data_IF_328912670848
#
_entry.id   IF_328912670848
#
_cell.length_a   1.000
_cell.length_b   1.000
_cell.length_c   1.000
_cell.angle_alpha   90.00
_cell.angle_beta   90.00
_cell.angle_gamma   90.00
#
_symmetry.space_group_name_H-M   'P 1'
#
loop_
_entity.id
_entity.type
_entity.pdbx_description
1 polymer ?
#
# COMPACT_ATOMS: atom_id res chain seq x y z
N UNK A 1 -22.84 -8.28 27.59
CA UNK A 1 -23.61 -8.65 26.41
C UNK A 1 -22.62 -7.95 25.26
N UNK A 2 -22.15 -9.08 24.01
CA UNK A 2 -21.39 -8.45 22.95
C UNK A 2 -22.43 -7.73 21.88
N UNK A 3 -22.15 -6.22 22.37
CA UNK A 3 -22.76 -5.43 21.06
C UNK A 3 -21.82 -5.80 19.85
N UNK A 4 -21.53 -6.79 19.65
CA UNK A 4 -20.52 -7.05 17.62
C UNK A 4 -21.43 -5.70 16.92
N UNK A 5 -21.08 -4.80 16.71
CA UNK A 5 -21.14 -3.63 15.88
C UNK A 5 -20.67 -4.05 14.29
N UNK A 6 -21.04 -5.10 13.44
CA UNK A 6 -20.70 -5.28 12.26
C UNK A 6 -20.97 -4.47 10.86
N UNK A 7 -19.66 -4.11 10.63
CA UNK A 7 -19.33 -2.69 9.52
C UNK A 7 -18.77 -3.77 8.47
N UNK A 8 -20.67 -3.40 7.11
CA UNK A 8 -20.41 -4.21 6.18
C UNK A 8 -19.68 -4.19 5.14
N UNK A 9 -19.13 -5.30 4.59
CA UNK A 9 -17.47 -5.81 3.49
C UNK A 9 -18.52 -4.66 2.01
N UNK A 10 -19.58 -4.15 1.96
CA UNK A 10 -19.84 -3.19 1.22
C UNK A 10 -19.59 -1.75 1.48
N UNK A 11 -19.28 -1.72 2.43
CA UNK A 11 -18.39 -0.17 2.62
C UNK A 11 -16.86 -0.15 2.05
N UNK A 12 -16.17 -1.11 2.19
CA UNK A 12 -14.93 -0.87 1.59
C UNK A 12 -14.82 -0.74 0.23
N UNK A 13 -16.01 -1.94 -0.40
CA UNK A 13 -15.92 -1.72 -1.98
C UNK A 13 -16.68 -0.33 -2.66
N UNK A 14 -17.60 0.03 -1.50
CA UNK A 14 -17.94 1.54 -2.17
C UNK A 14 -17.00 2.93 -2.24
N UNK A 15 -15.82 2.53 -1.36
CA UNK A 15 -15.09 3.45 -1.73
C UNK A 15 -13.98 3.36 -2.59
N UNK A 16 -13.64 2.04 -2.24
CA UNK A 16 -12.34 1.88 -3.88
C UNK A 16 -13.56 2.05 -5.37
N UNK A 17 -14.65 1.76 -5.65
CA UNK A 17 -15.03 2.11 -6.49
C UNK A 17 -15.50 4.07 -7.04
N UNK A 18 -15.28 4.87 -6.18
CA UNK A 18 -15.53 6.40 -6.57
C UNK A 18 -14.85 6.74 -7.30
N UNK A 19 -13.42 6.07 -7.43
CA UNK A 19 -12.39 7.00 -8.15
C UNK A 19 -11.79 6.16 -8.96
N UNK A 20 -12.26 5.42 -10.00
CA UNK A 20 -11.97 5.23 -11.13
C UNK A 20 -12.83 6.00 -12.66
N UNK A 21 -13.00 7.49 -12.33
CA UNK A 21 -13.22 8.01 -13.10
C UNK A 21 -11.71 8.84 -13.23
N UNK A 22 -11.49 8.74 -14.03
CA UNK A 22 -10.33 9.61 -15.00
C UNK A 22 -11.04 10.92 -15.99
N UNK A 23 -10.11 11.76 -15.52
CA UNK A 23 -10.88 13.00 -16.35
C UNK A 23 -11.04 12.99 -18.30
N UNK A 24 -11.66 12.52 -18.21
CA UNK A 24 -12.02 12.44 -20.06
C UNK A 24 -11.54 14.17 -20.30
N UNK A 25 -10.55 14.15 -21.50
CA UNK A 25 -10.16 15.41 -22.15
C UNK A 25 -11.06 16.09 -23.10
N UNK A 26 -12.11 16.96 -22.77
CA UNK A 26 -12.62 17.38 -23.81
C UNK A 26 -11.91 18.38 -24.94
N UNK A 27 -11.59 17.54 -25.99
CA UNK A 27 -10.62 18.21 -27.35
C UNK A 27 -11.77 18.58 -28.05
N UNK A 28 -11.51 20.31 -28.31
CA UNK A 28 -12.42 21.30 -28.24
C UNK A 28 -12.10 21.53 -29.63
N UNK A 29 -12.66 20.95 -31.22
CA UNK A 29 -12.99 21.47 -32.23
C UNK A 29 -14.16 21.33 -33.37
N UNK A 30 -14.69 22.15 -33.87
CA UNK A 30 -15.77 22.48 -34.74
C UNK A 30 -16.97 21.31 -35.27
N UNK A 31 -17.66 21.65 -35.41
CA UNK A 31 -18.93 21.33 -36.47
C UNK A 31 -19.02 20.23 -37.68
N UNK A 32 -19.32 19.54 -37.40
CA UNK A 32 -20.88 19.04 -38.25
C UNK A 32 -22.18 18.45 -38.39
N UNK A 33 -23.27 18.60 -39.08
CA UNK A 33 -24.63 17.92 -38.76
C UNK A 33 -24.60 16.36 -38.56
N UNK A 34 -25.46 15.87 -38.53
CA UNK A 34 -26.34 14.95 -38.33
C UNK A 34 -26.10 13.73 -38.58
N UNK A 35 -26.71 12.09 -38.17
CA UNK A 35 -27.34 11.77 -38.35
C UNK A 35 -28.30 10.59 -36.80
N UNK A 36 -29.22 10.26 -37.09
CA UNK A 36 -29.77 9.40 -35.83
C UNK A 36 -29.53 8.03 -36.13
N UNK A 37 -29.29 7.41 -35.65
CA UNK A 37 -29.44 6.06 -35.55
C UNK A 37 -28.93 5.08 -33.94
N UNK A 38 -30.37 4.84 -33.71
CA UNK A 38 -30.09 3.54 -32.18
C UNK A 38 -29.74 2.50 -32.79
N UNK A 39 -28.73 2.10 -31.92
CA UNK A 39 -27.92 1.21 -32.38
C UNK A 39 -28.44 0.11 -30.98
N UNK A 40 -29.23 -0.93 -30.35
CA UNK A 40 -29.45 -1.24 -29.70
C UNK A 40 -28.14 -2.90 -29.93
N UNK A 41 -27.28 -2.58 -28.99
CA UNK A 41 -26.56 -3.36 -28.62
C UNK A 41 -26.89 -4.86 -27.63
N UNK A 42 -26.28 -6.00 -28.36
CA UNK A 42 -26.73 -7.19 -27.33
C UNK A 42 -26.60 -7.70 -26.73
N UNK A 43 -27.25 -7.97 -25.54
CA UNK A 43 -26.68 -9.70 -24.31
C UNK A 43 -26.63 -10.41 -25.01
N UNK A 44 -25.39 -11.06 -25.78
CA UNK A 44 -25.05 -12.21 -25.95
C UNK A 44 -23.84 -12.84 -26.12
N UNK A 45 -22.95 -13.31 -25.61
CA UNK A 45 -21.48 -13.37 -25.88
C UNK A 45 -20.82 -13.64 -24.42
N UNK A 46 -20.64 -15.22 -23.95
CA UNK A 46 -19.73 -15.52 -23.01
C UNK A 46 -18.31 -15.40 -23.49
N UNK A 47 -17.66 -13.70 -22.93
CA UNK A 47 -16.20 -13.60 -22.85
C UNK A 47 -15.76 -14.66 -22.08
N UNK A 48 -14.97 -15.48 -23.11
CA UNK A 48 -13.92 -15.88 -22.45
C UNK A 48 -12.74 -15.12 -21.82
N UNK A 49 -12.91 -14.68 -20.96
CA UNK A 49 -11.91 -13.91 -20.14
C UNK A 49 -10.44 -14.73 -19.86
N UNK A 50 -9.55 -15.37 -21.12
CA UNK A 50 -8.20 -15.62 -20.36
C UNK A 50 -7.77 -14.43 -19.86
N UNK A 51 -7.83 -14.50 -18.65
CA UNK A 51 -7.26 -13.47 -17.96
C UNK A 51 -5.83 -14.23 -17.81
N UNK A 52 -5.30 -13.14 -18.48
CA UNK A 52 -3.73 -13.06 -17.95
C UNK A 52 -3.20 -12.99 -16.93
N UNK A 53 -2.43 -14.15 -16.12
CA UNK A 53 -2.42 -13.96 -14.47
C UNK A 53 -0.95 -12.85 -14.37
N UNK A 54 -1.51 -11.50 -14.52
CA UNK A 54 -0.53 -10.41 -14.40
C UNK A 54 -0.01 -10.38 -13.03
N UNK A 55 0.95 -10.81 -12.77
CA UNK A 55 1.50 -10.78 -11.04
C UNK A 55 1.08 -9.60 -10.71
N UNK A 56 0.14 -9.78 -9.41
CA UNK A 56 0.09 -8.45 -8.80
C UNK A 56 0.72 -8.25 -7.52
N UNK A 57 1.64 -7.37 -7.52
CA UNK A 57 2.29 -6.48 -5.98
C UNK A 57 1.28 -5.56 -5.18
N UNK A 58 1.56 -5.85 -4.39
CA UNK A 58 1.42 -4.50 -3.57
C UNK A 58 1.81 -4.16 -2.60
N UNK A 59 2.05 -2.67 -2.37
CA UNK A 59 3.08 -2.00 -1.86
C UNK A 59 2.33 -1.06 -1.24
N UNK A 60 2.63 -1.62 0.35
CA UNK A 60 1.58 -0.39 1.08
C UNK A 60 2.90 0.69 1.41
N UNK A 61 2.40 1.97 1.28
CA UNK A 61 3.32 3.34 1.40
C UNK A 61 2.75 4.39 2.25
N UNK A 62 3.73 5.11 2.86
CA UNK A 62 3.43 6.79 3.71
C UNK A 62 3.87 7.77 3.19
N UNK A 63 4.00 8.63 4.02
CA UNK A 63 4.53 10.02 3.18
C UNK A 63 6.16 9.82 3.25
N UNK A 64 7.42 8.95 3.58
CA UNK A 64 8.58 8.99 3.39
C UNK A 64 9.13 7.51 2.57
N UNK A 65 8.73 6.65 1.59
CA UNK A 65 8.49 5.18 1.27
C UNK A 65 8.75 5.24 0.13
N UNK A 66 9.93 6.44 -0.70
CA UNK A 66 10.23 6.04 -1.86
C UNK A 66 11.01 4.77 -2.54
N UNK A 67 12.02 4.62 -1.42
CA UNK A 67 12.98 3.53 -0.95
C UNK A 67 11.87 2.21 -1.13
N UNK A 68 10.76 2.13 -0.51
CA UNK A 68 10.43 0.84 -0.52
C UNK A 68 9.44 0.83 -2.13
N UNK A 69 9.06 1.87 -2.92
CA UNK A 69 8.56 1.77 -4.03
C UNK A 69 9.91 1.22 -5.10
N UNK A 70 10.85 1.79 -5.08
CA UNK A 70 11.98 1.79 -5.89
C UNK A 70 12.22 0.24 -5.37
N UNK A 71 12.44 -0.31 -4.17
CA UNK A 71 13.35 -1.47 -4.17
C UNK A 71 11.84 -2.58 -4.72
N UNK A 72 10.63 -2.46 -4.30
CA UNK A 72 9.07 -3.23 -5.49
C UNK A 72 10.02 -3.24 -6.70
N UNK A 73 9.81 -2.21 -7.66
CA UNK A 73 10.33 -2.52 -8.44
C UNK A 73 11.66 -3.13 -8.95
N UNK A 74 12.32 -3.26 -8.45
CA UNK A 74 13.93 -3.20 -8.48
C UNK A 74 14.59 -4.90 -8.51
N UNK A 75 13.13 -5.32 -7.30
CA UNK A 75 13.38 -6.90 -6.61
C UNK A 75 12.38 -7.97 -7.17
N UNK A 76 10.97 -7.56 -6.81
CA UNK A 76 10.02 -7.96 -6.78
C UNK A 76 8.73 -8.32 -7.91
N UNK A 77 8.74 -7.32 -9.17
CA UNK A 77 8.36 -6.64 -10.38
C UNK A 77 8.50 -7.40 -11.32
N UNK A 78 7.61 -8.39 -11.69
CA UNK A 78 8.02 -9.04 -13.11
C UNK A 78 7.77 -8.03 -14.26
N UNK A 79 7.81 -8.32 -15.68
CA UNK A 79 7.61 -7.65 -16.71
C UNK A 79 6.10 -7.58 -16.80
N UNK A 80 5.25 -7.33 -17.17
CA UNK A 80 3.93 -7.27 -17.62
C UNK A 80 3.15 -7.18 -16.03
N UNK A 81 3.68 -7.68 -14.71
CA UNK A 81 3.29 -7.45 -13.48
C UNK A 81 2.26 -5.83 -13.36
N UNK A 82 1.07 -6.17 -12.89
CA UNK A 82 1.00 -4.59 -11.89
C UNK A 82 0.51 -4.42 -10.34
N UNK A 83 1.02 -3.28 -10.01
CA UNK A 83 1.75 -2.75 -9.16
C UNK A 83 0.72 -2.10 -8.47
N UNK A 84 0.08 -1.94 -7.29
CA UNK A 84 -0.90 -1.51 -6.66
C UNK A 84 -0.32 -0.62 -5.04
N UNK A 85 -0.37 1.07 -5.62
CA UNK A 85 0.01 1.42 -4.69
C UNK A 85 -1.17 1.54 -3.55
N UNK A 86 -0.65 0.90 -2.62
CA UNK A 86 -1.41 1.17 -0.87
C UNK A 86 -1.47 2.34 0.14
N UNK A 87 -2.41 2.68 0.33
CA UNK A 87 -1.61 4.09 1.15
C UNK A 87 -3.36 4.10 2.26
N UNK A 88 -2.85 4.04 3.23
CA UNK A 88 -3.82 3.83 4.41
C UNK A 88 -3.17 5.53 5.40
N UNK A 89 -4.70 5.79 5.07
CA UNK A 89 -4.93 7.30 6.13
C UNK A 89 -6.06 7.40 6.93
N UNK A 90 -5.56 7.69 8.12
CA UNK A 90 -6.73 7.89 9.39
C UNK A 90 -7.76 8.84 8.98
N UNK A 91 -8.93 8.63 9.92
CA UNK A 91 -10.17 9.10 9.83
C UNK A 91 -9.77 10.51 10.70
N UNK A 92 -10.48 11.92 9.77
CA UNK A 92 -10.09 12.79 10.04
C UNK A 92 -11.05 13.26 11.40
N UNK A 93 -11.04 13.31 12.68
CA UNK A 93 -11.78 13.23 13.28
C UNK A 93 -11.51 15.01 14.15
N UNK A 94 -9.91 15.07 14.43
CA UNK A 94 -9.73 16.31 15.01
C UNK A 94 -8.76 17.09 13.88
N UNK A 95 -9.22 18.34 14.01
CA UNK A 95 -8.00 19.55 12.88
C UNK A 95 -7.00 19.70 13.77
N UNK A 96 -5.75 19.90 13.40
CA UNK A 96 -4.86 21.06 13.80
C UNK A 96 -5.01 22.24 14.01
N UNK A 97 -5.49 22.91 14.87
CA UNK A 97 -5.22 24.83 14.73
C UNK A 97 -3.98 25.69 15.58
N UNK A 98 -4.21 26.54 15.31
CA UNK A 98 -2.79 27.36 16.21
C UNK A 98 -3.27 27.23 17.48
N UNK A 99 -5.13 27.29 17.89
CA UNK A 99 -4.62 27.30 19.60
C UNK A 99 -4.64 25.67 19.94
N UNK A 100 -4.52 24.64 19.24
CA UNK A 100 -4.39 23.49 19.47
C UNK A 100 -5.34 22.59 18.74
N UNK A 101 -5.89 21.43 18.85
CA UNK A 101 -6.40 20.39 18.30
C UNK A 101 -8.05 20.56 18.56
N UNK A 102 -8.65 20.55 17.82
CA UNK A 102 -9.94 21.09 18.08
C UNK A 102 -10.76 19.90 17.07
N UNK A 103 -12.02 18.89 17.86
CA UNK A 103 -12.91 18.16 16.79
C UNK A 103 -13.91 19.25 15.77
N UNK A 104 -14.09 18.04 14.46
CA UNK A 104 -14.91 18.53 13.73
C UNK A 104 -16.41 19.34 14.03
N UNK A 105 -16.93 18.67 14.97
CA UNK A 105 -17.45 19.36 15.54
C UNK A 105 -17.58 21.09 16.62
N UNK A 106 -16.47 20.92 16.33
CA UNK A 106 -16.06 22.53 17.35
C UNK A 106 -15.62 23.70 16.12
N UNK A 107 -16.10 23.49 14.60
CA UNK A 107 -15.33 24.29 14.23
C UNK A 107 -16.29 24.28 12.72
N UNK A 108 -16.23 25.24 11.61
CA UNK A 108 -17.10 25.83 11.50
C UNK A 108 -16.61 24.96 9.78
N UNK A 109 -18.12 24.55 8.88
CA UNK A 109 -18.08 23.17 8.04
C UNK A 109 -17.10 24.23 6.78
N UNK A 110 -16.67 25.37 7.06
CA UNK A 110 -15.68 26.05 5.72
C UNK A 110 -14.17 25.72 6.14
N UNK A 111 -14.31 25.62 7.51
CA UNK A 111 -12.76 25.60 7.76
C UNK A 111 -12.39 23.56 7.79
N UNK A 112 -13.43 23.12 8.26
CA UNK A 112 -13.74 21.41 8.06
C UNK A 112 -13.31 21.24 6.72
N UNK A 113 -14.08 21.92 5.55
CA UNK A 113 -13.40 21.56 4.20
C UNK A 113 -12.42 21.51 3.60
N UNK A 114 -12.10 22.99 3.54
CA UNK A 114 -10.47 23.69 3.75
C UNK A 114 -9.07 22.20 4.55
N UNK A 115 -9.71 21.79 5.95
CA UNK A 115 -8.54 20.95 6.03
C UNK A 115 -8.64 19.54 5.32
N UNK A 116 -9.99 19.49 5.36
CA UNK A 116 -10.11 18.02 4.09
C UNK A 116 -9.65 18.11 2.80
N UNK A 117 -9.58 19.32 2.27
CA UNK A 117 -9.01 19.10 0.77
C UNK A 117 -7.49 19.34 0.59
N UNK A 118 -7.13 20.36 1.71
CA UNK A 118 -6.03 20.17 2.07
C UNK A 118 -5.22 19.14 2.43
N UNK A 119 -5.92 17.97 3.10
CA UNK A 119 -5.16 16.80 3.37
C UNK A 119 -5.27 15.89 1.66
N UNK A 120 -6.59 15.83 1.49
CA UNK A 120 -6.77 15.03 -0.14
C UNK A 120 -5.51 15.77 -1.00
N UNK A 121 -5.34 17.18 -1.20
CA UNK A 121 -4.21 17.26 -1.70
C UNK A 121 -2.81 16.69 -1.46
N UNK A 122 -2.70 17.15 -0.24
CA UNK A 122 -1.20 15.85 0.42
C UNK A 122 -1.20 14.70 -0.31
N UNK A 123 -2.40 14.10 0.23
CA UNK A 123 -2.23 12.73 -0.29
C UNK A 123 -2.21 12.80 -2.03
N UNK A 124 -2.73 13.50 -2.40
CA UNK A 124 -3.03 13.39 -3.69
C UNK A 124 -1.30 13.14 -4.53
N UNK A 125 -0.36 14.41 -3.92
CA UNK A 125 0.51 15.01 -4.21
C UNK A 125 1.56 13.74 -3.78
N UNK A 126 1.46 12.98 -2.89
CA UNK A 126 2.66 12.01 -2.18
C UNK A 126 1.72 11.00 -3.54
N UNK A 127 0.94 10.76 -3.45
CA UNK A 127 0.82 9.36 -4.32
C UNK A 127 0.97 9.65 -5.84
N UNK A 128 0.97 10.66 -6.37
CA UNK A 128 1.27 11.28 -7.47
C UNK A 128 3.22 11.12 -7.59
N UNK A 129 3.76 11.33 -6.91
CA UNK A 129 5.24 11.12 -6.35
C UNK A 129 5.85 9.43 -6.97
N UNK A 130 4.79 8.65 -6.33
CA UNK A 130 5.16 7.43 -6.59
C UNK A 130 4.70 6.44 -7.76
N UNK A 131 3.06 7.27 -8.19
CA UNK A 131 3.12 6.60 -9.54
C UNK A 131 3.96 7.22 -11.12
N UNK A 132 4.59 8.47 -10.74
CA UNK A 132 5.65 8.55 -11.40
C UNK A 132 6.70 7.82 -11.58
N UNK A 133 7.42 7.35 -10.56
CA UNK A 133 8.27 6.32 -10.73
C UNK A 133 8.02 5.09 -10.95
N UNK A 134 6.85 4.89 -11.00
CA UNK A 134 6.32 3.20 -11.63
C UNK A 134 6.51 3.71 -13.18
N UNK A 135 5.98 4.32 -13.81
CA UNK A 135 5.42 4.90 -15.24
C UNK A 135 7.24 5.19 -15.70
N UNK A 136 7.79 5.60 -14.87
CA UNK A 136 9.00 5.88 -15.34
C UNK A 136 9.96 4.29 -15.67
N UNK A 137 9.56 3.42 -14.15
CA UNK A 137 9.70 2.28 -14.82
C UNK A 137 9.33 0.89 -15.70
N UNK A 138 7.75 2.08 -16.36
CA UNK A 138 7.06 1.56 -17.32
C UNK A 138 6.06 0.04 -16.85
N UNK A 139 6.03 0.06 -15.73
CA UNK A 139 5.19 -0.85 -15.33
C UNK A 139 3.69 0.25 -14.84
N UNK A 140 2.38 -1.14 -14.72
CA UNK A 140 1.25 -0.67 -14.52
C UNK A 140 1.08 -0.60 -13.55
N UNK A 141 0.32 -0.01 -13.09
CA UNK A 141 0.19 0.97 -11.48
C UNK A 141 -0.83 1.37 -11.17
N UNK A 142 -1.86 1.03 -10.05
CA UNK A 142 -3.14 1.42 -9.60
C UNK A 142 -2.86 1.82 -8.46
N UNK A 143 -4.08 2.59 -7.92
CA UNK A 143 -3.95 3.48 -6.53
C UNK A 143 -5.54 2.76 -5.62
N UNK A 144 -4.52 2.12 -3.85
CA UNK A 144 -5.38 1.48 -3.38
C UNK A 144 -5.60 2.40 -2.05
N UNK A 145 -6.67 3.43 -1.52
CA UNK A 145 -7.15 4.34 -1.27
C UNK A 145 -8.08 3.72 -0.08
N UNK A 146 -7.51 3.76 1.30
CA UNK A 146 -8.21 2.68 2.58
C UNK A 146 -8.40 4.20 3.62
N UNK A 147 -9.77 4.56 4.30
CA UNK A 147 -9.63 5.39 5.68
C UNK A 147 -9.57 4.16 7.01
N UNK A 148 -8.62 4.23 7.30
CA UNK A 148 -8.49 3.69 8.99
C UNK A 148 -7.36 3.65 9.89
N UNK A 149 -7.88 3.84 11.20
CA UNK A 149 -6.60 4.34 12.22
C UNK A 149 -6.18 3.46 12.57
N UNK A 150 -6.16 2.03 12.25
CA UNK A 150 -5.23 0.74 12.75
C UNK A 150 -4.37 0.69 11.43
N UNK A 151 -3.47 1.32 10.77
CA UNK A 151 -2.65 0.84 9.36
C UNK A 151 -2.80 -0.84 9.44
N UNK A 152 -1.65 -1.19 10.15
CA UNK A 152 -1.36 -2.49 10.25
C UNK A 152 -2.89 -3.59 10.36
N UNK A 153 -3.48 -3.76 11.21
CA UNK A 153 -4.96 -4.19 11.43
C UNK A 153 -5.68 -3.88 9.61
N UNK A 154 -6.07 -2.94 9.06
CA UNK A 154 -6.25 -2.29 7.51
C UNK A 154 -5.74 -3.05 6.53
N UNK A 155 -3.98 -3.21 6.93
CA UNK A 155 -3.11 -4.41 6.05
C UNK A 155 -3.76 -5.86 6.12
N UNK A 156 -3.74 -6.37 7.05
CA UNK A 156 -4.63 -7.59 7.41
C UNK A 156 -5.83 -8.15 6.63
N UNK A 157 -6.53 -7.01 7.15
CA UNK A 157 -7.95 -7.34 6.39
C UNK A 157 -8.10 -6.62 4.81
N UNK A 158 -6.96 -6.16 4.58
CA UNK A 158 -7.20 -6.05 2.71
C UNK A 158 -6.44 -6.59 2.36
N UNK A 159 -5.14 -7.52 2.92
CA UNK A 159 -4.95 -9.15 2.16
C UNK A 159 -5.84 -10.28 2.15
N UNK A 160 -6.76 -10.40 3.24
CA UNK A 160 -7.71 -11.31 3.03
C UNK A 160 -8.80 -10.98 2.55
N UNK A 161 -9.53 -9.59 2.24
CA UNK A 161 -10.53 -9.61 0.85
C UNK A 161 -9.73 -9.29 -0.57
N UNK A 162 -8.77 -8.76 -1.00
CA UNK A 162 -8.32 -8.80 -2.22
C UNK A 162 -7.78 -10.00 -2.50
N UNK A 163 -6.94 -11.14 -1.36
CA UNK A 163 -6.04 -12.48 -1.48
C UNK A 163 -4.94 -11.81 -2.40
N UNK A 164 -4.08 -11.06 -1.55
CA UNK A 164 -2.88 -10.13 -1.55
C UNK A 164 -2.15 -11.82 -1.52
N UNK A 165 -1.26 -11.83 -2.42
CA UNK A 165 -0.18 -12.66 -2.45
C UNK A 165 1.15 -12.62 -2.17
N UNK A 166 1.20 -11.02 -2.67
CA UNK A 166 2.72 -10.48 -2.57
C UNK A 166 2.77 -9.04 -1.82
N UNK A 167 2.82 -8.57 -0.75
CA UNK A 167 3.43 -7.65 -0.56
C UNK A 167 4.32 -7.13 -0.09
N UNK A 168 4.09 -6.07 0.09
CA UNK A 168 5.60 -5.17 0.20
C UNK A 168 5.50 -3.74 1.17
N UNK A 169 6.36 -3.92 2.25
CA UNK A 169 5.40 -2.40 3.00
C UNK A 169 7.23 -1.72 3.74
N UNK A 170 7.23 -0.54 3.93
CA UNK A 170 8.02 0.30 4.85
C UNK A 170 8.48 -0.01 6.19
N UNK A 171 9.23 0.43 6.67
CA UNK A 171 9.34 0.73 8.20
C UNK A 171 9.25 2.39 8.90
N UNK A 172 8.03 2.94 9.02
CA UNK A 172 7.93 4.42 9.60
C UNK A 172 9.37 4.87 9.66
N UNK A 173 10.11 6.07 8.96
CA UNK A 173 10.90 6.71 9.68
C UNK A 173 10.87 7.36 10.38
N UNK A 174 11.62 7.59 11.40
CA UNK A 174 11.87 8.49 12.66
C UNK A 174 13.11 9.02 12.60
N UNK A 175 13.71 10.28 13.44
CA UNK A 175 15.31 10.21 13.32
C UNK A 175 15.59 10.10 14.90
N UNK A 176 14.81 8.72 15.32
CA UNK A 176 15.79 7.96 16.31
C UNK A 176 16.03 6.64 16.09
N UNK A 177 16.81 6.54 15.98
CA UNK A 177 17.23 4.53 16.58
C UNK A 177 16.61 3.78 17.07
N UNK A 178 16.87 4.57 18.73
CA UNK A 178 16.21 3.34 19.41
C UNK A 178 14.58 3.42 19.29
N UNK A 179 13.77 3.72 18.65
CA UNK A 179 12.43 3.62 17.87
C UNK A 179 12.54 2.36 17.09
N UNK A 180 13.05 1.77 16.33
CA UNK A 180 13.35 0.84 15.58
C UNK A 180 12.42 -0.69 15.77
N UNK A 181 12.79 -0.91 17.34
CA UNK A 181 12.10 -2.22 17.21
C UNK A 181 10.37 -2.07 17.75
N UNK A 182 9.96 -0.99 17.85
CA UNK A 182 8.66 -0.26 17.98
C UNK A 182 8.15 -0.62 16.48
N UNK A 183 9.12 0.26 15.77
CA UNK A 183 8.84 -0.29 14.07
C UNK A 183 8.96 -1.56 13.21
N UNK A 184 9.96 -2.25 14.07
CA UNK A 184 9.66 -3.87 13.43
C UNK A 184 8.31 -4.50 13.76
N UNK A 185 7.86 -3.90 15.14
CA UNK A 185 6.67 -4.34 16.17
C UNK A 185 5.49 -4.48 14.91
N UNK A 186 5.63 -3.73 13.87
CA UNK A 186 4.20 -3.41 13.05
C UNK A 186 4.10 -4.18 11.86
N UNK A 187 5.57 -3.94 10.66
CA UNK A 187 5.95 -4.83 10.04
C UNK A 187 5.70 -6.39 10.26
N UNK A 188 6.46 -6.69 11.86
CA UNK A 188 6.02 -8.26 12.00
C UNK A 188 4.87 -8.49 12.52
N UNK A 189 4.07 -7.64 12.69
CA UNK A 189 2.32 -8.26 13.31
C UNK A 189 1.90 -8.13 12.08
N UNK A 190 2.15 -7.22 11.14
CA UNK A 190 1.45 -7.46 9.83
C UNK A 190 2.23 -9.00 9.54
N UNK A 191 3.64 -9.35 9.21
CA UNK A 191 4.10 -10.80 8.64
C UNK A 191 3.49 -12.05 9.15
N UNK A 192 3.13 -11.53 10.85
CA UNK A 192 2.82 -12.56 11.27
C UNK A 192 1.58 -13.37 11.57
N UNK A 193 0.68 -11.77 10.98
CA UNK A 193 -1.00 -11.95 10.97
C UNK A 193 -1.54 -12.71 9.48
N UNK A 194 -0.55 -12.00 8.79
CA UNK A 194 -1.09 -12.08 7.19
C UNK A 194 -1.20 -13.73 6.93
N UNK A 195 -2.19 -14.18 5.96
CA UNK A 195 -2.89 -15.10 5.41
C UNK A 195 -1.40 -16.48 4.82
N UNK A 196 -1.22 -17.57 5.16
CA UNK A 196 -0.55 -18.37 4.24
C UNK A 196 0.00 -18.17 3.00
N UNK A 197 -1.43 -17.53 2.04
CA UNK A 197 -0.67 -17.38 0.88
C UNK A 197 -0.12 -16.11 0.49
N UNK A 198 -0.12 -15.07 1.63
CA UNK A 198 1.09 -13.98 1.79
C UNK A 198 2.16 -13.53 1.83
N UNK A 199 3.53 -13.31 0.79
CA UNK A 199 4.55 -13.17 1.03
C UNK A 199 4.82 -11.54 1.54
N UNK A 200 4.70 -11.04 2.95
CA UNK A 200 4.92 -10.32 3.36
C UNK A 200 6.72 -9.74 3.43
N UNK A 201 7.00 -9.06 2.61
CA UNK A 201 8.37 -7.91 3.07
C UNK A 201 8.16 -6.85 3.43
N UNK A 202 9.47 -7.04 4.22
CA UNK A 202 9.55 -5.60 4.79
C UNK A 202 10.61 -4.85 4.60
N UNK A 203 10.93 -3.60 4.18
CA UNK A 203 11.95 -2.71 3.67
C UNK A 203 12.28 -1.46 4.11
N UNK A 204 13.63 -1.74 4.64
CA UNK A 204 14.64 -0.25 4.97
C UNK A 204 15.65 0.11 4.80
N UNK A 205 15.28 0.95 4.02
CA UNK A 205 16.78 2.11 3.80
C UNK A 205 17.54 1.11 2.64
N UNK A 206 16.38 1.08 1.14
CA UNK A 206 16.30 0.15 0.13
C UNK A 206 16.98 -1.50 0.34
N UNK A 207 16.22 -1.98 1.37
CA UNK A 207 17.20 -3.41 1.76
C UNK A 207 16.03 -4.10 2.52
N UNK A 208 16.10 -5.26 2.35
CA UNK A 208 14.94 -6.65 2.50
C UNK A 208 15.53 -6.52 4.09
N UNK A 209 14.74 -6.39 4.90
CA UNK A 209 14.79 -6.50 6.63
C UNK A 209 14.79 -8.31 6.69
N UNK A 210 15.85 -9.15 6.75
CA UNK A 210 16.24 -10.05 7.11
C UNK A 210 15.75 -10.58 8.64
N UNK A 211 14.45 -11.20 9.30
CA UNK A 211 14.58 -11.76 10.32
C UNK A 211 16.15 -12.26 10.80
N UNK A 212 16.34 -12.04 12.02
CA UNK A 212 17.77 -12.23 12.29
C UNK A 212 16.99 -13.80 13.37
N UNK A 213 17.27 -14.69 12.60
CA UNK A 213 16.72 -16.28 13.26
C UNK A 213 17.03 -16.27 14.70
N UNK A 214 16.02 -16.49 15.77
CA UNK A 214 16.28 -16.49 17.05
C UNK A 214 17.27 -17.61 16.92
N UNK A 215 18.45 -17.88 16.85
CA UNK A 215 19.53 -19.05 16.76
C UNK A 215 18.87 -19.55 18.13
N UNK A 216 17.88 -21.05 18.45
CA UNK A 216 18.03 -21.36 19.63
C UNK A 216 19.15 -22.28 19.90
N UNK A 217 19.58 -22.19 21.55
CA UNK A 217 20.97 -22.49 22.14
C UNK A 217 21.14 -23.88 22.11
N UNK A 218 20.76 -24.25 20.95
CA UNK A 218 21.11 -25.97 21.17
C UNK A 218 21.62 -26.68 20.30
N UNK A 219 23.06 -27.17 20.10
CA UNK A 219 23.43 -28.52 19.06
C UNK A 219 23.98 -27.93 17.81
N UNK A 220 25.14 -27.20 18.03
CA UNK A 220 26.09 -27.52 16.93
C UNK A 220 27.80 -27.18 17.62
N UNK A 221 28.01 -28.13 18.32
CA UNK A 221 29.84 -27.92 18.16
C UNK A 221 30.55 -28.91 17.10
N UNK A 222 31.75 -28.37 16.78
CA UNK A 222 32.21 -29.70 15.79
C UNK A 222 33.77 -28.66 16.71
N UNK A 223 34.49 -30.25 17.11
CA UNK A 223 35.57 -30.12 17.83
C UNK A 223 36.14 -31.51 17.17
N UNK A 224 37.60 -32.02 16.34
CA UNK A 224 38.27 -30.98 15.81
C UNK A 224 39.10 -31.76 15.42
N UNK A 225 40.09 -31.59 14.27
CA UNK A 225 40.97 -30.05 13.85
C UNK A 225 41.63 -29.97 13.19
N UNK A 226 42.24 -28.95 12.49
CA UNK A 226 42.75 -28.85 11.33
C UNK A 226 44.24 -28.20 11.88
N UNK A 227 45.63 -29.14 11.47
CA UNK A 227 46.71 -28.38 11.89
C UNK A 227 47.41 -27.50 10.84
N UNK A 228 47.78 -25.88 11.10
CA UNK A 228 48.44 -25.53 10.63
C UNK A 228 49.78 -24.81 11.65
N UNK A 229 50.99 -24.94 11.44
CA UNK A 229 52.07 -24.74 12.29
C UNK A 229 52.35 -23.63 11.82
N UNK A 230 52.33 -22.25 12.76
CA UNK A 230 53.43 -21.25 12.60
C UNK A 230 54.33 -21.02 13.75
N UNK A 231 55.28 -21.62 13.55
CA UNK A 231 56.54 -20.99 14.41
C UNK A 231 57.19 -19.48 13.58
N UNK A 232 57.84 -18.63 14.23
CA UNK A 232 58.66 -17.44 14.29
C UNK A 232 57.65 -16.47 15.07
N UNK A 233 59.07 -16.01 15.53
CA UNK A 233 60.11 -15.66 16.47
C UNK A 233 60.07 -15.77 17.45
#
# INVERSE_FOLDING_TARGET
MEDKEYVPELAVNYYIKARNMSPEIEEVVDDNENHSSSKSFKNSGSIDVVSEVNDEVYVAVGKDDLDVVKWALDHVVSPGARLYLVHIFPPITYIPTPVGKLSRSQLTQEQVRFYIDEEENRRRNLLQKYIRLCNDAKVKVDTVLVEHDAIAKAIVELIAIHKITTLVMGMKRLPNSRILKTRMAKGEYVKKSALEFCEVTIVHDGKKVCEVEKASPFLCTPYVPCFILLKYR
#
